data_IF_105568453333
#
_entry.id   IF_105568453333
#
_cell.length_a   1.000
_cell.length_b   1.000
_cell.length_c   1.000
_cell.angle_alpha   90.00
_cell.angle_beta   90.00
_cell.angle_gamma   90.00
#
_symmetry.space_group_name_H-M   'P 1'
#
loop_
_entity.id
_entity.type
_entity.pdbx_description
1 polymer ?
#
# COMPACT_ATOMS: atom_id res chain seq x y z
N UNK A 1 -54.77 20.77 4.51
CA UNK A 1 -53.70 21.76 4.60
C UNK A 1 -52.63 21.09 5.80
N UNK A 2 -53.71 20.66 6.80
CA UNK A 2 -53.06 19.12 8.25
C UNK A 2 -52.27 18.17 7.25
N UNK A 3 -52.71 17.13 6.37
CA UNK A 3 -51.74 16.10 5.57
C UNK A 3 -50.51 16.21 5.09
N UNK A 4 -50.61 17.71 4.72
CA UNK A 4 -49.37 17.96 3.70
C UNK A 4 -48.68 18.46 4.66
N UNK A 5 -48.70 19.12 5.77
CA UNK A 5 -48.07 19.48 6.84
C UNK A 5 -47.53 18.12 7.82
N UNK A 6 -48.15 17.49 7.47
CA UNK A 6 -47.31 15.84 8.26
C UNK A 6 -46.60 15.46 7.48
N UNK A 7 -46.69 15.16 6.26
CA UNK A 7 -45.92 14.35 5.57
C UNK A 7 -44.46 15.27 4.70
N UNK A 8 -44.64 16.72 4.66
CA UNK A 8 -43.74 17.08 4.72
C UNK A 8 -42.62 16.88 6.39
N UNK A 9 -42.81 17.00 7.29
CA UNK A 9 -42.33 16.81 8.41
C UNK A 9 -41.75 15.62 8.55
N UNK A 10 -42.24 14.74 7.99
CA UNK A 10 -42.47 12.81 7.95
C UNK A 10 -41.11 13.43 7.10
N UNK A 11 -40.40 13.71 5.75
CA UNK A 11 -40.36 13.69 5.03
C UNK A 11 -39.03 14.69 5.22
N UNK A 12 -38.75 15.47 6.35
CA UNK A 12 -37.09 16.35 6.75
C UNK A 12 -36.90 15.16 7.99
N UNK A 13 -37.90 14.68 8.27
CA UNK A 13 -37.28 13.91 9.46
C UNK A 13 -36.63 12.78 9.40
N UNK A 14 -36.79 11.98 8.46
CA UNK A 14 -36.20 11.10 7.39
C UNK A 14 -34.90 11.06 7.01
N UNK A 15 -35.18 12.57 5.99
CA UNK A 15 -33.94 13.27 5.57
C UNK A 15 -32.55 13.45 6.58
N UNK A 16 -33.11 13.79 7.89
CA UNK A 16 -32.21 14.11 9.04
C UNK A 16 -31.68 12.85 9.17
N UNK A 17 -32.20 11.83 9.50
CA UNK A 17 -32.31 10.13 9.90
C UNK A 17 -31.06 9.92 8.91
N UNK A 18 -31.53 9.69 7.67
CA UNK A 18 -30.54 9.66 6.70
C UNK A 18 -29.07 10.61 6.55
N UNK A 19 -29.12 11.96 6.85
CA UNK A 19 -27.58 12.66 6.83
C UNK A 19 -27.04 12.23 8.36
N UNK A 20 -27.61 11.90 9.29
CA UNK A 20 -26.75 11.63 10.68
C UNK A 20 -26.62 9.87 10.11
N UNK A 21 -27.09 9.14 10.23
CA UNK A 21 -26.63 7.73 10.15
C UNK A 21 -25.28 8.24 8.90
N UNK A 22 -25.54 8.72 7.68
CA UNK A 22 -24.32 8.96 6.40
C UNK A 22 -23.50 9.39 7.68
N UNK A 23 -22.86 10.60 8.71
CA UNK A 23 -22.35 11.07 9.29
C UNK A 23 -21.48 9.64 9.75
N UNK A 24 -22.51 9.75 10.84
CA UNK A 24 -21.82 8.55 11.73
C UNK A 24 -21.08 7.36 11.18
N UNK A 25 -21.69 7.04 9.70
CA UNK A 25 -20.52 6.03 8.62
C UNK A 25 -19.81 6.16 8.48
N UNK A 26 -19.52 7.49 7.84
CA UNK A 26 -18.05 8.33 7.59
C UNK A 26 -17.52 8.25 9.02
N UNK A 27 -17.85 8.86 9.70
CA UNK A 27 -17.25 8.97 11.05
C UNK A 27 -16.04 7.08 11.27
N UNK A 28 -17.01 6.19 11.52
CA UNK A 28 -16.96 4.85 11.82
C UNK A 28 -15.51 4.82 10.52
N UNK A 29 -15.97 5.08 9.31
CA UNK A 29 -15.03 4.61 7.94
C UNK A 29 -13.71 5.49 8.13
N UNK A 30 -13.52 7.27 8.42
CA UNK A 30 -12.49 7.52 8.66
C UNK A 30 -11.61 7.33 9.72
N UNK A 31 -12.57 6.63 10.81
CA UNK A 31 -11.63 5.86 12.44
C UNK A 31 -11.10 5.15 12.24
N UNK A 32 -10.71 4.20 11.14
CA UNK A 32 -10.36 3.17 11.21
C UNK A 32 -8.91 3.41 10.63
N UNK A 33 -7.91 2.29 11.99
CA UNK A 33 -6.76 2.67 12.25
C UNK A 33 -6.19 2.23 10.40
N UNK A 34 -4.65 3.02 9.91
CA UNK A 34 -4.41 1.86 8.71
C UNK A 34 -3.63 0.64 9.16
N UNK A 35 -4.12 -0.47 8.59
CA UNK A 35 -3.60 -1.70 8.69
C UNK A 35 -1.96 -1.74 8.32
N UNK A 36 -0.99 -1.45 8.94
CA UNK A 36 0.35 -1.57 8.68
C UNK A 36 0.92 -2.73 8.51
N UNK A 37 1.69 -3.01 7.50
CA UNK A 37 2.38 -3.82 6.90
C UNK A 37 3.19 -4.27 8.31
N UNK A 38 3.30 -5.71 8.42
CA UNK A 38 3.94 -6.42 10.03
C UNK A 38 5.47 -6.25 9.53
N UNK A 39 6.20 -6.58 10.71
CA UNK A 39 7.47 -6.20 10.82
C UNK A 39 7.83 -7.46 9.17
N UNK A 40 9.19 -6.78 8.48
CA UNK A 40 9.19 -7.58 7.35
C UNK A 40 10.90 -8.39 7.84
N UNK A 41 11.31 -9.93 7.78
CA UNK A 41 12.22 -10.02 7.81
C UNK A 41 13.36 -9.61 6.87
N UNK A 42 14.28 -9.35 8.22
CA UNK A 42 15.93 -8.96 7.23
C UNK A 42 16.60 -10.32 7.17
N UNK A 43 16.69 -10.32 6.10
CA UNK A 43 17.72 -11.59 5.54
C UNK A 43 19.11 -11.05 6.02
N UNK A 44 19.50 -11.20 7.13
CA UNK A 44 21.27 -11.89 7.12
C UNK A 44 21.73 -12.70 6.63
N UNK A 45 22.69 -12.16 5.59
CA UNK A 45 23.37 -13.39 4.83
C UNK A 45 23.70 -13.33 3.51
N UNK A 46 22.89 -12.16 2.72
CA UNK A 46 23.26 -11.72 0.88
C UNK A 46 24.27 -11.62 0.68
N UNK A 47 25.10 -10.98 1.76
CA UNK A 47 26.10 -9.84 1.11
C UNK A 47 27.10 -10.33 -0.11
N UNK A 48 27.11 -11.84 -0.51
CA UNK A 48 27.84 -12.06 -1.61
C UNK A 48 27.09 -12.85 -2.88
N UNK A 49 25.76 -13.10 -2.70
CA UNK A 49 25.32 -13.47 -3.79
C UNK A 49 24.37 -12.04 -4.26
N UNK A 50 24.10 -12.60 -6.01
CA UNK A 50 23.00 -11.32 -6.56
C UNK A 50 21.46 -11.97 -6.40
N UNK A 51 21.00 -11.08 -5.57
CA UNK A 51 19.80 -11.65 -5.08
C UNK A 51 18.61 -10.69 -6.35
N UNK A 52 17.07 -11.28 -5.75
CA UNK A 52 15.94 -10.59 -6.63
C UNK A 52 15.37 -9.98 -5.90
N UNK A 53 15.01 -8.60 -5.66
CA UNK A 53 13.93 -7.89 -5.19
C UNK A 53 12.87 -7.95 -5.57
N UNK A 54 11.71 -8.59 -5.09
CA UNK A 54 10.22 -8.72 -5.67
C UNK A 54 9.35 -7.74 -4.70
N UNK A 55 8.94 -6.68 -5.14
CA UNK A 55 8.32 -5.47 -4.48
C UNK A 55 6.72 -5.53 -4.81
N UNK A 56 5.79 -6.02 -4.24
CA UNK A 56 4.40 -6.29 -4.41
C UNK A 56 3.23 -5.08 -3.66
N UNK A 57 3.15 -4.52 -4.47
CA UNK A 57 2.34 -2.87 -4.05
C UNK A 57 0.89 -2.82 -4.40
N UNK A 58 -0.09 -3.27 -3.25
CA UNK A 58 -1.69 -3.78 -3.54
C UNK A 58 -2.19 -2.06 -3.35
N UNK A 59 -3.81 -2.24 -4.16
CA UNK A 59 -4.19 -1.41 -4.48
C UNK A 59 -5.60 -1.19 -3.08
N UNK A 60 -5.62 -0.28 -3.07
CA UNK A 60 -6.55 0.20 -1.70
C UNK A 60 -7.92 -0.06 -1.54
N UNK A 61 -8.18 -0.10 -0.47
CA UNK A 61 -9.44 -0.68 0.00
C UNK A 61 -9.61 -2.14 0.01
N UNK A 62 -8.31 -2.28 0.20
CA UNK A 62 -7.97 -4.49 0.43
C UNK A 62 -6.99 -4.20 1.76
N UNK A 63 -8.12 -5.55 2.62
CA UNK A 63 -7.44 -5.65 3.63
C UNK A 63 -6.58 -7.46 3.00
N UNK A 64 -5.53 -7.22 4.17
CA UNK A 64 -4.84 -8.95 3.87
C UNK A 64 -5.77 -9.82 3.33
N UNK A 65 -7.02 -9.90 3.95
CA UNK A 65 -8.48 -10.52 3.62
C UNK A 65 -9.20 -10.61 1.88
N UNK A 66 -8.68 -9.63 1.19
CA UNK A 66 -9.05 -8.86 -0.10
C UNK A 66 -8.45 -10.13 -0.87
N UNK A 67 -7.11 -10.84 -1.31
CA UNK A 67 -6.92 -12.04 -1.81
C UNK A 67 -6.76 -11.58 -3.21
N UNK A 68 -6.54 -10.66 -2.74
CA UNK A 68 -6.17 -9.69 -4.21
C UNK A 68 -4.87 -10.45 -5.45
N UNK A 69 -5.11 -10.36 -6.46
CA UNK A 69 -4.06 -10.92 -7.38
C UNK A 69 -2.49 -10.39 -6.57
N UNK A 70 -1.71 -9.45 -6.58
CA UNK A 70 -0.84 -9.04 -5.71
C UNK A 70 -0.13 -9.54 -4.40
N UNK A 71 -1.28 -9.86 -3.30
CA UNK A 71 -1.35 -10.52 -2.35
C UNK A 71 -0.68 -12.43 -2.84
N UNK A 72 -1.67 -13.03 -4.20
CA UNK A 72 -1.47 -14.48 -4.12
C UNK A 72 -0.49 -14.30 -4.66
N UNK A 73 0.13 -13.46 -5.96
CA UNK A 73 1.76 -13.10 -6.32
C UNK A 73 2.79 -13.32 -5.03
N UNK A 74 2.40 -12.36 -4.35
CA UNK A 74 3.95 -12.63 -2.98
C UNK A 74 3.78 -13.93 -2.54
N UNK A 75 2.45 -14.21 -2.06
CA UNK A 75 2.51 -15.38 -1.54
C UNK A 75 3.26 -16.99 -2.22
N UNK A 76 2.71 -16.80 -3.16
CA UNK A 76 3.58 -17.91 -3.97
C UNK A 76 5.31 -17.63 -4.57
N UNK A 77 5.31 -16.62 -4.05
CA UNK A 77 7.15 -15.83 -4.08
C UNK A 77 7.87 -17.53 -3.63
N UNK A 78 8.95 -17.97 -4.47
CA UNK A 78 9.64 -18.78 -3.62
C UNK A 78 11.31 -18.08 -2.72
N UNK A 79 11.28 -18.60 -2.02
CA UNK A 79 12.38 -18.05 -1.14
C UNK A 79 13.83 -18.15 -2.16
N UNK A 80 13.66 -18.86 -3.12
CA UNK A 80 14.70 -18.95 -3.73
C UNK A 80 14.15 -19.04 -5.64
N UNK A 81 14.88 -18.04 -6.81
CA UNK A 81 14.48 -18.49 -7.77
C UNK A 81 15.10 -20.37 -8.48
N UNK A 82 14.61 -20.69 -9.66
CA UNK A 82 15.38 -21.45 -10.39
C UNK A 82 16.55 -21.61 -10.81
N UNK A 83 17.13 -20.08 -10.79
CA UNK A 83 18.58 -20.18 -11.25
C UNK A 83 19.06 -19.84 -9.61
N UNK A 84 18.75 -20.00 -8.61
CA UNK A 84 19.47 -20.21 -7.63
C UNK A 84 19.40 -18.84 -6.92
N UNK A 85 18.90 -17.93 -7.68
CA UNK A 85 19.12 -16.46 -6.82
C UNK A 85 18.23 -16.58 -5.20
N UNK A 86 18.71 -15.73 -4.45
CA UNK A 86 17.97 -15.82 -3.33
C UNK A 86 16.47 -14.34 -4.03
N UNK A 87 15.37 -14.72 -3.11
CA UNK A 87 14.47 -13.68 -3.71
C UNK A 87 14.26 -13.03 -2.11
N UNK A 88 14.23 -11.83 -2.03
CA UNK A 88 13.59 -10.85 -0.99
C UNK A 88 12.34 -10.19 -1.50
N UNK A 89 11.30 -10.44 -0.73
CA UNK A 89 9.83 -9.86 -0.66
C UNK A 89 9.46 -8.96 0.06
N UNK A 90 8.98 -7.78 -0.61
CA UNK A 90 8.29 -6.84 0.13
C UNK A 90 7.40 -6.67 -0.44
N UNK A 91 6.38 -6.39 0.57
CA UNK A 91 4.32 -6.25 0.83
C UNK A 91 3.91 -4.91 1.12
N UNK A 92 3.50 -3.93 0.57
CA UNK A 92 2.36 -2.91 1.39
C UNK A 92 1.09 -3.15 0.46
N UNK A 93 0.31 -3.12 1.72
CA UNK A 93 -0.97 -3.23 1.95
C UNK A 93 -1.61 -1.66 1.34
N UNK A 94 -2.86 -1.59 0.37
CA UNK A 94 -3.04 -0.45 -0.48
C UNK A 94 -3.67 0.65 1.00
N UNK A 95 -3.72 1.66 0.31
CA UNK A 95 -4.01 2.94 1.19
C UNK A 95 -5.97 2.62 2.03
N UNK A 96 -6.04 2.46 3.10
CA UNK A 96 -7.29 2.42 3.11
C UNK A 96 -7.86 3.56 3.69
N UNK A 97 -8.82 3.83 3.67
CA UNK A 97 -9.95 5.39 3.60
C UNK A 97 -10.16 6.21 2.61
N UNK A 98 -11.85 6.88 3.01
CA UNK A 98 -12.68 7.41 2.05
C UNK A 98 -11.55 8.54 1.43
N UNK A 99 -11.04 9.45 2.94
CA UNK A 99 -9.76 10.38 2.47
C UNK A 99 -8.51 10.45 1.40
N UNK A 100 -7.72 9.17 1.15
CA UNK A 100 -7.17 8.88 0.35
C UNK A 100 -7.56 8.31 -1.02
N UNK A 101 -8.96 8.30 -0.78
CA UNK A 101 -9.61 8.05 -2.09
C UNK A 101 -9.77 9.55 -2.98
N UNK A 102 -10.01 10.25 -2.64
CA UNK A 102 -10.08 11.83 -3.05
C UNK A 102 -9.07 12.72 -3.13
N UNK A 103 -8.31 12.44 -2.04
CA UNK A 103 -7.20 13.17 -1.88
C UNK A 103 -5.41 13.31 -1.76
N UNK A 104 -5.50 11.49 -2.30
CA UNK A 104 -4.40 11.10 -2.77
C UNK A 104 -3.24 10.73 -1.29
N UNK A 105 -3.52 11.15 0.11
CA UNK A 105 -2.82 11.20 1.25
C UNK A 105 -2.39 9.47 1.12
N UNK A 106 -1.69 9.48 1.81
CA UNK A 106 -0.70 8.12 1.77
C UNK A 106 -0.25 7.23 0.52
N UNK A 107 -0.19 7.63 -0.30
CA UNK A 107 0.27 7.10 -1.29
C UNK A 107 1.71 7.68 -2.05
N UNK A 108 2.65 8.26 -1.92
CA UNK A 108 3.48 9.14 -0.97
C UNK A 108 3.94 8.52 -0.51
N UNK A 109 3.87 8.03 1.10
CA UNK A 109 4.20 7.10 1.88
C UNK A 109 4.38 6.25 1.07
N UNK A 110 3.70 5.40 0.96
CA UNK A 110 4.05 4.01 0.19
C UNK A 110 4.90 3.66 -0.58
N UNK A 111 5.58 4.98 -1.56
CA UNK A 111 6.37 4.95 -2.48
C UNK A 111 7.71 5.63 -1.49
N UNK A 112 7.91 6.04 -0.74
CA UNK A 112 8.88 6.27 -0.03
C UNK A 112 8.81 4.88 1.12
N UNK A 113 8.39 4.44 1.82
CA UNK A 113 8.86 3.25 2.55
C UNK A 113 8.91 1.80 1.12
N UNK A 114 8.47 1.90 0.31
CA UNK A 114 9.49 0.79 -0.78
C UNK A 114 10.83 1.20 -0.90
N UNK A 115 10.68 2.57 -1.07
CA UNK A 115 12.20 3.09 -1.47
C UNK A 115 13.32 3.03 -0.33
N UNK A 116 12.99 3.41 0.85
CA UNK A 116 13.51 3.09 1.65
C UNK A 116 13.84 1.29 1.86
N UNK A 117 12.74 0.86 1.73
CA UNK A 117 13.33 -0.61 1.88
C UNK A 117 14.52 -0.87 0.76
N UNK A 118 14.42 -0.71 -0.55
CA UNK A 118 15.23 -1.05 -1.58
C UNK A 118 16.69 0.01 -1.16
N UNK A 119 16.90 1.36 0.04
CA UNK A 119 17.77 1.48 0.06
C UNK A 119 18.42 0.69 1.12
N UNK A 120 17.97 0.16 2.29
CA UNK A 120 18.47 -0.85 3.13
C UNK A 120 18.97 -2.20 2.45
N UNK A 121 18.51 -2.96 1.31
CA UNK A 121 18.17 -4.08 1.36
C UNK A 121 19.21 -4.52 -0.71
N UNK A 122 19.25 -3.24 -1.08
CA UNK A 122 19.84 -3.63 -2.91
C UNK A 122 21.17 -3.08 -2.71
N UNK A 123 21.56 -4.35 -3.36
CA UNK A 123 23.05 -4.42 -3.76
C UNK A 123 23.46 -4.33 -5.21
N UNK A 124 24.93 -3.85 -5.46
CA UNK A 124 25.17 -3.54 -6.68
C UNK A 124 25.00 -4.68 -7.52
N UNK A 125 23.95 -4.65 -8.79
CA UNK A 125 23.84 -5.94 -9.67
C UNK A 125 22.73 -6.85 -9.23
N UNK A 126 22.00 -6.50 -7.71
CA UNK A 126 20.60 -7.22 -8.15
C UNK A 126 19.81 -6.79 -8.59
N UNK A 127 18.56 -7.65 -9.28
CA UNK A 127 17.23 -7.67 -10.15
C UNK A 127 16.31 -7.02 -9.31
N UNK A 128 15.58 -6.35 -9.69
CA UNK A 128 14.47 -5.58 -9.18
C UNK A 128 13.01 -5.91 -10.15
N UNK A 129 12.20 -6.18 -9.28
CA UNK A 129 10.76 -6.45 -9.73
C UNK A 129 9.43 -6.05 -8.86
N UNK A 130 8.78 -5.12 -9.89
CA UNK A 130 8.13 -4.27 -9.21
C UNK A 130 6.55 -4.58 -9.76
N UNK A 131 5.55 -5.02 -8.87
CA UNK A 131 4.10 -5.52 -9.15
C UNK A 131 2.95 -4.43 -8.52
N UNK A 132 2.18 -4.37 -9.07
CA UNK A 132 1.18 -3.66 -8.91
C UNK A 132 0.10 -3.21 -9.41
N UNK A 133 -1.16 -2.84 -8.73
CA UNK A 133 -2.67 -3.29 -8.69
C UNK A 133 -3.37 -2.14 -9.19
N UNK A 134 -4.02 -1.57 -9.34
CA UNK A 134 -5.17 -0.10 -9.43
C UNK A 134 -4.53 0.96 -8.79
N UNK A 135 -4.54 1.44 -7.58
CA UNK A 135 -3.47 2.63 -7.13
C UNK A 135 -2.37 2.04 -6.43
N UNK A 136 -1.93 0.61 -6.43
CA UNK A 136 -0.71 0.32 -5.84
C UNK A 136 -0.26 -0.20 -7.39
N UNK A 137 -0.36 0.26 -8.51
CA UNK A 137 0.08 0.09 -9.63
C UNK A 137 0.59 1.61 -10.37
N UNK A 138 -0.40 2.87 -9.63
CA UNK A 138 0.25 3.89 -9.63
C UNK A 138 1.62 3.95 -8.76
N UNK A 139 1.70 3.63 -7.89
CA UNK A 139 2.54 3.44 -6.59
C UNK A 139 3.82 2.82 -7.25
N UNK A 140 3.79 1.75 -7.80
CA UNK A 140 4.98 1.07 -8.66
C UNK A 140 5.24 1.36 -9.29
N UNK A 141 4.81 2.45 -10.30
CA UNK A 141 4.89 3.26 -11.78
C UNK A 141 6.05 4.36 -11.31
N UNK A 142 5.12 5.49 -9.96
CA UNK A 142 6.12 6.26 -9.56
C UNK A 142 7.54 5.92 -8.79
N UNK A 143 7.70 4.72 -8.11
CA UNK A 143 8.88 3.92 -7.27
C UNK A 143 9.51 3.56 -8.86
N UNK A 144 9.36 2.98 -9.19
CA UNK A 144 9.82 2.82 -10.99
C UNK A 144 10.51 3.92 -11.50
N UNK A 145 10.01 5.06 -11.61
CA UNK A 145 10.42 5.90 -11.99
C UNK A 145 11.14 7.26 -11.26
N UNK A 146 10.84 7.06 -9.61
CA UNK A 146 12.18 7.16 -8.96
C UNK A 146 13.32 6.72 -8.75
N UNK A 147 13.63 5.17 -9.25
CA UNK A 147 14.63 4.70 -9.35
C UNK A 147 15.27 4.85 -10.65
N UNK A 148 14.32 5.36 -11.47
CA UNK A 148 14.92 5.64 -12.55
C UNK A 148 15.80 7.02 -13.22
N UNK A 149 15.15 7.79 -12.10
CA UNK A 149 15.53 9.46 -11.96
C UNK A 149 16.72 9.45 -11.80
N UNK A 150 16.79 8.98 -9.95
CA UNK A 150 17.67 9.26 -9.15
C UNK A 150 18.66 7.87 -8.75
N UNK A 151 18.25 6.83 -9.16
CA UNK A 151 19.13 5.45 -8.83
C UNK A 151 18.68 5.33 -7.65
N UNK A 152 19.39 4.61 -6.70
CA UNK A 152 18.80 3.68 -5.44
C UNK A 152 20.27 4.64 -4.39
N UNK A 153 19.62 5.11 -3.64
CA UNK A 153 20.67 5.78 -2.65
C UNK A 153 21.53 4.48 -2.06
N UNK A 154 22.56 5.11 -1.86
CA UNK A 154 23.39 3.93 -0.69
C UNK A 154 23.09 4.84 0.63
N UNK A 155 23.24 4.31 2.13
CA UNK A 155 23.45 4.52 3.23
C UNK A 155 25.09 4.57 2.78
N UNK A 156 24.98 6.55 3.65
CA UNK A 156 26.52 6.76 3.76
C UNK A 156 26.62 5.98 5.53
N UNK A 157 27.40 5.33 5.74
CA UNK A 157 28.12 4.72 6.84
C UNK A 157 27.53 6.57 7.90
N UNK A 158 27.42 6.16 8.97
CA UNK A 158 27.27 7.39 10.04
C UNK A 158 28.84 8.06 10.20
N UNK A 159 28.82 8.94 10.25
CA UNK A 159 30.19 9.72 10.04
C UNK A 159 30.93 9.68 11.07
N UNK A 160 32.03 8.65 11.54
CA UNK A 160 32.55 8.43 12.46
C UNK A 160 33.16 9.81 13.38
#
# INVERSE_FOLDING_TARGET
>A
MKVLRWIERIAHSIGLLLAIVAIVWIGVIIGRPSEKSGNQPNFVGAEQQQKRLAIFLDGTWNSINSNTNVWRMRALCAAKSKDGKPQLVYYEVGVNGFLGGVFGQGLDENIRLAYEWLIENYNDGDEIFIFGFSRGAFTARSLAGLIAIDGILKQDPPSA
#
